data_IF_370471423123
#
_entry.id   IF_370471423123
#
_cell.length_a   1.000
_cell.length_b   1.000
_cell.length_c   1.000
_cell.angle_alpha   90.00
_cell.angle_beta   90.00
_cell.angle_gamma   90.00
#
_symmetry.space_group_name_H-M   'P 1'
#
loop_
_entity.id
_entity.type
_entity.pdbx_description
1 polymer ?
#
# COMPACT_ATOMS: atom_id res chain seq x y z
N UNK A 1 19.61 15.11 3.35
CA UNK A 1 19.22 15.14 1.73
C UNK A 1 18.26 16.46 1.45
N UNK A 2 18.16 17.47 1.05
CA UNK A 2 17.57 18.25 0.69
C UNK A 2 18.28 18.67 -1.35
N UNK A 3 17.53 18.65 -1.79
CA UNK A 3 18.04 18.80 -3.19
C UNK A 3 17.37 20.05 -4.14
N UNK A 4 16.87 20.41 -3.52
CA UNK A 4 16.21 22.23 -4.44
C UNK A 4 15.78 22.91 -2.85
N UNK A 5 16.48 23.90 -2.91
CA UNK A 5 16.34 24.63 -2.00
C UNK A 5 15.10 25.56 -2.13
N UNK A 6 14.23 25.81 -3.05
CA UNK A 6 13.07 26.58 -4.38
C UNK A 6 11.93 25.79 -3.32
N UNK A 7 11.03 26.17 -3.38
CA UNK A 7 9.43 26.34 -3.03
C UNK A 7 8.68 26.54 -4.03
N UNK A 8 8.19 25.17 -4.58
CA UNK A 8 7.85 25.50 -5.66
C UNK A 8 5.89 26.16 -5.46
N UNK A 9 5.97 26.26 -4.36
CA UNK A 9 4.38 27.77 -3.96
C UNK A 9 4.82 28.61 -4.50
N UNK A 10 6.21 28.68 -4.45
CA UNK A 10 6.20 30.58 -5.14
C UNK A 10 6.05 30.92 -6.68
N UNK A 11 6.13 29.42 -7.43
CA UNK A 11 5.66 29.33 -8.82
C UNK A 11 4.69 29.01 -9.60
N UNK A 12 3.45 28.53 -7.77
CA UNK A 12 1.85 28.75 -8.42
C UNK A 12 1.77 27.59 -8.25
N UNK A 13 2.43 26.60 -8.05
CA UNK A 13 2.59 24.64 -7.58
C UNK A 13 1.94 24.46 -6.48
N UNK A 14 0.78 23.91 -6.02
CA UNK A 14 -0.04 23.46 -5.09
C UNK A 14 0.31 22.12 -4.46
N UNK A 15 0.34 21.48 -3.89
CA UNK A 15 1.13 20.40 -3.01
C UNK A 15 -0.03 18.98 -3.14
N UNK A 16 -0.13 18.54 -3.79
CA UNK A 16 -1.84 17.54 -4.14
C UNK A 16 -0.70 16.05 -4.70
N UNK A 17 -1.18 15.19 -2.86
CA UNK A 17 -0.80 13.80 -3.18
C UNK A 17 -1.91 12.86 -2.91
N UNK A 18 -2.11 11.71 -3.76
CA UNK A 18 -3.31 11.14 -3.49
C UNK A 18 -2.63 9.94 -2.34
N UNK A 19 -1.81 9.76 -2.24
CA UNK A 19 -0.64 8.80 -1.45
C UNK A 19 0.17 9.75 -0.32
N UNK A 20 -0.34 8.26 1.17
CA UNK A 20 0.43 8.78 2.10
C UNK A 20 1.51 8.15 1.95
N UNK A 21 2.84 8.29 2.24
CA UNK A 21 3.83 7.76 2.16
C UNK A 21 4.80 7.64 4.20
N UNK A 22 4.62 6.70 4.39
CA UNK A 22 5.13 5.68 5.69
C UNK A 22 5.99 5.30 6.14
N UNK A 23 7.20 5.01 6.78
CA UNK A 23 7.93 4.23 7.11
C UNK A 23 8.02 4.15 8.84
N UNK A 24 8.03 2.31 9.01
CA UNK A 24 8.31 1.93 10.15
C UNK A 24 9.82 1.53 10.52
N UNK A 25 10.06 1.88 11.86
CA UNK A 25 11.47 1.75 12.24
C UNK A 25 12.24 -0.09 12.09
N UNK A 26 11.26 -0.98 11.84
CA UNK A 26 11.74 -2.10 11.20
C UNK A 26 11.65 -2.29 9.46
N UNK A 27 12.14 -1.59 9.10
CA UNK A 27 12.17 -1.03 7.82
C UNK A 27 11.00 -0.93 6.76
N UNK A 28 9.79 -1.14 7.33
CA UNK A 28 8.90 -1.52 6.27
C UNK A 28 8.12 -0.04 5.63
N UNK A 29 7.48 -0.03 4.81
CA UNK A 29 7.55 1.14 3.99
C UNK A 29 5.81 0.90 3.25
N UNK A 30 4.78 1.28 4.29
CA UNK A 30 3.54 1.84 3.70
C UNK A 30 3.00 3.10 2.83
N UNK A 31 2.38 2.57 1.80
CA UNK A 31 1.89 3.43 0.61
C UNK A 31 0.05 3.62 1.26
N UNK A 32 -0.23 4.35 1.61
CA UNK A 32 -1.89 5.09 1.79
C UNK A 32 -2.26 5.60 0.24
N UNK A 33 -3.24 5.33 0.05
CA UNK A 33 -4.52 5.55 -0.73
C UNK A 33 -5.68 5.93 -0.03
N UNK A 34 -5.95 7.20 0.88
CA UNK A 34 -7.16 7.01 1.82
C UNK A 34 -8.63 7.41 1.03
N UNK A 35 -8.52 7.44 -0.21
CA UNK A 35 -9.64 8.43 -1.28
C UNK A 35 -10.23 6.84 -1.54
N UNK A 36 -8.94 5.63 -2.26
CA UNK A 36 -9.85 4.12 -2.59
C UNK A 36 -9.62 3.62 -1.32
N UNK A 37 -8.92 3.45 0.21
CA UNK A 37 -8.96 2.76 1.21
C UNK A 37 -7.83 1.12 0.31
N UNK A 38 -7.19 1.63 -0.26
CA UNK A 38 -6.16 0.94 -0.35
C UNK A 38 -4.47 1.25 0.20
N UNK A 39 -4.00 0.22 0.28
CA UNK A 39 -2.83 -0.11 1.48
C UNK A 39 -1.90 -0.54 0.31
N UNK A 40 -0.64 0.06 0.12
CA UNK A 40 0.51 -1.21 -0.44
C UNK A 40 1.44 -0.89 0.88
N UNK A 41 2.13 -1.86 1.46
CA UNK A 41 3.47 -2.10 2.21
C UNK A 41 4.38 -3.02 1.72
N UNK A 42 5.39 -2.73 1.61
CA UNK A 42 6.67 -3.08 0.99
C UNK A 42 7.91 -3.52 2.34
N UNK A 43 8.04 -4.75 2.56
CA UNK A 43 8.97 -5.05 3.27
C UNK A 43 9.71 -6.63 2.52
N UNK A 44 10.74 -6.63 3.57
CA UNK A 44 11.19 -7.94 3.59
C UNK A 44 10.56 -9.15 4.43
N UNK A 45 9.97 -10.23 3.45
CA UNK A 45 9.60 -10.89 3.85
C UNK A 45 10.51 -12.32 4.38
N UNK A 46 10.94 -13.29 5.31
CA UNK A 46 11.38 -14.20 6.00
C UNK A 46 11.99 -14.92 4.94
N UNK A 47 10.72 -15.26 4.08
CA UNK A 47 11.14 -16.55 3.34
C UNK A 47 10.91 -16.27 1.53
N UNK A 48 9.90 -14.98 1.28
CA UNK A 48 10.14 -14.58 -0.34
C UNK A 48 11.03 -13.87 -0.50
N UNK A 49 11.76 -13.08 0.66
CA UNK A 49 12.27 -12.00 0.60
C UNK A 49 12.16 -10.97 0.23
N UNK A 50 12.71 -9.93 -0.24
CA UNK A 50 12.10 -8.37 -0.16
C UNK A 50 10.71 -8.16 -1.47
N UNK A 51 9.36 -8.50 -0.77
CA UNK A 51 7.87 -7.98 -1.10
C UNK A 51 7.36 -7.16 -0.85
N UNK A 52 5.96 -6.90 -1.70
CA UNK A 52 5.44 -5.97 -1.93
C UNK A 52 3.65 -6.59 -1.68
N UNK A 53 2.84 -6.27 -0.91
CA UNK A 53 1.41 -6.81 -0.67
C UNK A 53 0.77 -5.30 -0.79
N UNK A 54 -0.47 -5.82 -1.84
CA UNK A 54 -1.14 -4.77 -1.99
C UNK A 54 -2.59 -5.15 -1.44
N UNK A 55 -3.78 -4.41 -0.80
CA UNK A 55 -4.83 -4.73 -0.24
C UNK A 55 -5.81 -3.80 -0.78
N UNK A 56 -6.87 -3.59 -1.21
CA UNK A 56 -7.92 -2.76 -1.64
C UNK A 56 -9.12 -2.86 -0.80
N UNK A 57 -9.27 -1.10 -0.91
CA UNK A 57 -10.86 -1.24 -0.31
C UNK A 57 -11.07 -2.05 1.38
N UNK A 58 -9.78 -1.92 2.21
CA UNK A 58 -10.05 -2.15 3.71
C UNK A 58 -11.13 -1.16 4.38
N UNK A 59 -11.74 -1.77 5.29
CA UNK A 59 -12.79 -0.82 6.62
C UNK A 59 -11.45 -0.68 7.29
N UNK A 60 -11.83 0.32 8.10
CA UNK A 60 -11.31 0.90 9.34
C UNK A 60 -10.53 0.11 10.04
N UNK A 61 -11.33 -1.01 10.68
CA UNK A 61 -10.44 -2.22 11.25
C UNK A 61 -9.44 -2.63 10.67
N UNK A 62 -9.63 -3.52 8.69
CA UNK A 62 -8.94 -4.26 8.36
C UNK A 62 -7.31 -3.11 7.93
N UNK A 63 -7.75 -1.80 8.11
CA UNK A 63 -5.96 -1.07 7.56
C UNK A 63 -5.76 -1.39 9.15
N UNK A 64 -6.25 -1.28 10.36
CA UNK A 64 -5.94 -1.22 12.00
C UNK A 64 -5.11 -2.86 11.77
N UNK A 65 -5.40 -3.71 11.26
CA UNK A 65 -4.56 -4.80 11.51
C UNK A 65 -3.66 -5.09 10.36
N UNK A 66 -3.54 -4.50 9.68
CA UNK A 66 -2.44 -3.69 8.33
C UNK A 66 -1.57 -2.88 9.00
N UNK A 67 -1.46 -1.93 9.87
CA UNK A 67 -0.99 -1.23 10.76
C UNK A 67 -0.13 -2.15 12.11
N UNK A 68 -0.76 -2.89 12.49
CA UNK A 68 -0.75 -3.79 13.94
C UNK A 68 0.69 -5.18 13.08
N UNK A 69 0.12 -5.47 11.96
CA UNK A 69 0.80 -6.56 11.26
C UNK A 69 1.33 -5.93 9.58
N UNK A 70 2.16 -5.98 9.03
CA UNK A 70 1.54 -5.34 7.91
C UNK A 70 1.71 -6.61 7.29
N UNK A 71 2.27 -7.83 7.51
CA UNK A 71 2.25 -9.13 6.43
C UNK A 71 0.79 -9.52 6.63
N UNK A 72 -0.43 -8.89 7.68
CA UNK A 72 -2.12 -9.74 7.52
C UNK A 72 -2.27 -9.75 6.32
N UNK A 73 -3.21 -10.68 6.25
CA UNK A 73 -3.95 -11.26 5.16
C UNK A 73 -5.66 -11.02 5.59
N UNK A 74 -5.79 -9.93 4.53
CA UNK A 74 -7.24 -9.17 5.15
C UNK A 74 -8.41 -10.22 4.02
N UNK A 75 -7.86 -10.92 3.01
CA UNK A 75 -8.34 -11.69 1.92
C UNK A 75 -8.88 -10.54 0.87
N UNK A 76 -8.27 -9.52 1.17
CA UNK A 76 -8.81 -8.14 0.19
C UNK A 76 -7.71 -8.16 -0.96
N UNK A 77 -7.53 -7.63 -2.29
CA UNK A 77 -6.65 -7.31 -2.73
C UNK A 77 -5.97 -8.13 -3.90
N UNK A 78 -5.62 -9.45 -3.39
CA UNK A 78 -5.00 -10.64 -3.74
C UNK A 78 -5.70 -11.51 -4.93
N UNK A 79 -4.26 -11.62 -6.03
CA UNK A 79 -4.88 -12.47 -7.43
C UNK A 79 -5.24 -13.76 -6.95
N UNK A 80 -6.58 -14.03 -7.12
CA UNK A 80 -7.28 -15.13 -7.20
C UNK A 80 -7.14 -15.70 -8.09
N UNK A 81 -6.73 -16.90 -8.33
CA UNK A 81 -7.25 -17.73 -9.60
C UNK A 81 -8.32 -17.78 -10.07
N UNK A 82 -8.65 -17.30 -11.47
CA UNK A 82 -9.74 -17.42 -11.30
C UNK A 82 -9.97 -18.44 -11.77
N UNK A 83 -11.31 -19.39 -11.24
CA UNK A 83 -11.58 -20.74 -11.39
C UNK A 83 -11.81 -20.95 -12.83
N UNK A 84 -10.62 -21.87 -13.35
CA UNK A 84 -10.74 -22.27 -14.98
C UNK A 84 -11.73 -23.75 -15.12
N UNK A 85 -12.87 -23.55 -14.74
CA UNK A 85 -14.40 -24.36 -15.04
C UNK A 85 -15.32 -24.12 -16.39
N UNK A 86 -14.37 -24.57 -17.49
CA UNK A 86 -15.28 -24.39 -18.38
C UNK A 86 -16.73 -25.16 -18.69
N UNK A 87 -17.52 -24.36 -18.69
CA UNK A 87 -18.77 -25.01 -17.97
C UNK A 87 -18.92 -25.62 -19.64
N UNK A 88 -18.65 -27.18 -19.99
CA UNK A 88 -18.98 -27.37 -21.19
C UNK A 88 -20.41 -27.41 -22.09
N UNK A 89 -21.49 -26.78 -22.14
CA UNK A 89 -22.68 -27.27 -22.64
C UNK A 89 -22.55 -27.52 -24.02
#
# INVERSE_FOLDING_TARGET
MAHHQTDPAAYGWFYQSRVEFWQHPTGVKLDNYPTTGTVKTSMEHPVQGKTQMFRRHLSKWEFQQVLANPRAHTGKGYQTKASKYYSGK
#
